data_IF_363502059242
#
_entry.id   IF_363502059242
#
_cell.length_a   1.000
_cell.length_b   1.000
_cell.length_c   1.000
_cell.angle_alpha   90.00
_cell.angle_beta   90.00
_cell.angle_gamma   90.00
#
_symmetry.space_group_name_H-M   'P 1'
#
loop_
_entity.id
_entity.type
_entity.pdbx_description
1 polymer ?
#
# COMPACT_ATOMS: atom_id res chain seq x y z
N UNK A 1 15.88 1.97 4.08
CA UNK A 1 14.86 1.53 3.21
C UNK A 1 13.50 0.58 3.40
N UNK A 2 13.98 -0.53 3.26
CA UNK A 2 12.69 -1.23 3.45
C UNK A 2 11.82 -1.52 5.19
N UNK A 3 12.33 -1.04 6.16
CA UNK A 3 11.52 -0.43 7.05
C UNK A 3 10.44 0.71 6.94
N UNK A 4 10.61 1.67 5.76
CA UNK A 4 9.62 2.32 5.62
C UNK A 4 8.53 1.89 4.75
N UNK A 5 8.49 1.20 3.87
CA UNK A 5 7.28 0.30 3.05
C UNK A 5 6.98 -0.86 4.01
N UNK A 6 7.72 -1.25 4.89
CA UNK A 6 6.86 -2.75 5.89
C UNK A 6 5.84 -1.65 6.64
N UNK A 7 6.28 -0.41 6.79
CA UNK A 7 5.44 0.15 8.08
C UNK A 7 4.20 0.88 7.23
N UNK A 8 4.03 1.42 6.02
CA UNK A 8 3.56 1.66 4.81
C UNK A 8 2.29 0.58 4.95
N UNK A 9 2.41 -0.63 4.52
CA UNK A 9 1.91 -1.85 4.64
C UNK A 9 1.57 -2.32 5.57
N UNK A 10 2.19 -1.91 6.86
CA UNK A 10 0.81 -2.26 7.97
C UNK A 10 0.10 -1.25 8.25
N UNK A 11 0.47 -0.30 7.87
CA UNK A 11 -0.80 0.89 7.78
C UNK A 11 -2.28 0.47 7.18
N UNK A 12 -1.96 0.17 5.80
CA UNK A 12 -2.97 0.00 5.07
C UNK A 12 -3.94 -0.86 5.34
N UNK A 13 -4.45 -1.99 6.35
CA UNK A 13 -5.25 -2.53 6.75
C UNK A 13 -6.10 -1.65 8.10
N UNK A 14 -5.59 -0.61 8.50
CA UNK A 14 -6.07 0.34 9.29
C UNK A 14 -6.86 1.58 8.36
N UNK A 15 -6.01 2.23 7.04
CA UNK A 15 -6.74 2.98 5.79
C UNK A 15 -7.97 2.53 5.15
N UNK A 16 -8.36 0.91 5.28
CA UNK A 16 -9.00 0.61 4.86
C UNK A 16 -10.53 0.51 5.80
N UNK A 17 -10.32 0.27 6.66
CA UNK A 17 -10.96 0.14 7.96
C UNK A 17 -11.58 1.50 7.99
N UNK A 18 -10.91 2.19 8.18
CA UNK A 18 -11.21 3.72 8.51
C UNK A 18 -12.37 4.30 7.47
N UNK A 19 -11.94 3.77 5.92
CA UNK A 19 -12.61 3.94 4.29
C UNK A 19 -14.06 3.08 4.81
N UNK A 20 -13.67 1.86 5.17
CA UNK A 20 -15.34 1.51 5.46
C UNK A 20 -16.60 1.67 6.92
N UNK A 21 -15.15 2.46 7.80
CA UNK A 21 -16.11 3.04 9.20
C UNK A 21 -17.02 4.63 8.78
N UNK A 22 -16.45 4.94 7.29
CA UNK A 22 -16.70 6.20 6.67
C UNK A 22 -17.75 6.04 5.27
N UNK A 23 -17.67 4.59 5.10
CA UNK A 23 -18.77 4.13 4.55
C UNK A 23 -18.99 4.77 2.84
N UNK A 24 -17.52 5.18 2.44
CA UNK A 24 -16.82 6.06 0.95
C UNK A 24 -16.19 5.04 0.21
N UNK A 25 -16.74 4.48 -0.62
CA UNK A 25 -16.10 3.90 -1.93
C UNK A 25 -14.73 3.97 -2.60
N UNK A 26 -15.61 5.64 -2.47
CA UNK A 26 -14.07 5.98 -3.22
C UNK A 26 -12.35 6.47 -2.67
N UNK A 27 -12.73 5.89 -0.93
CA UNK A 27 -11.52 5.88 0.09
C UNK A 27 -11.33 4.63 -0.05
N UNK A 28 -11.54 3.70 -1.10
CA UNK A 28 -11.52 2.10 -0.76
C UNK A 28 -10.23 1.97 -1.84
N UNK A 29 -9.87 2.95 -2.66
CA UNK A 29 -8.86 2.53 -4.27
C UNK A 29 -7.57 3.64 -2.95
N UNK A 30 -7.79 4.71 -2.44
CA UNK A 30 -7.14 5.49 -2.03
C UNK A 30 -6.01 5.33 -1.51
N UNK A 31 -5.46 3.87 -0.64
CA UNK A 31 -4.55 3.89 0.22
C UNK A 31 -3.79 3.02 -0.60
N UNK A 32 -3.90 2.16 -1.93
CA UNK A 32 -3.46 1.32 -2.63
C UNK A 32 -2.68 2.21 -3.73
N UNK A 33 -3.53 3.35 -4.31
CA UNK A 33 -2.62 4.42 -4.99
C UNK A 33 -1.47 5.17 -4.57
N UNK A 34 -2.04 5.57 -3.42
CA UNK A 34 -1.21 6.30 -2.73
C UNK A 34 0.53 5.57 -2.28
N UNK A 35 0.08 4.19 -1.72
CA UNK A 35 1.21 3.41 -1.59
C UNK A 35 1.80 3.37 -3.02
N UNK A 36 1.13 2.93 -4.38
CA UNK A 36 1.87 2.38 -5.35
C UNK A 36 2.29 4.06 -5.97
N UNK A 37 1.89 5.07 -6.12
CA UNK A 37 2.77 6.21 -5.98
C UNK A 37 3.98 6.50 -5.47
N UNK A 38 4.24 6.40 -3.83
CA UNK A 38 5.12 6.18 -2.98
C UNK A 38 6.36 5.28 -3.36
N UNK A 39 5.81 4.28 -4.29
CA UNK A 39 6.87 2.62 -4.48
C UNK A 39 7.40 3.14 -5.90
N UNK A 40 6.63 3.78 -7.01
CA UNK A 40 6.67 4.64 -8.02
C UNK A 40 8.44 5.12 -8.07
N UNK A 41 7.84 6.50 -6.81
CA UNK A 41 8.80 7.59 -7.04
C UNK A 41 10.06 6.97 -6.36
N UNK A 42 9.77 5.74 -5.02
CA UNK A 42 11.22 5.43 -4.65
C UNK A 42 11.95 4.82 -6.02
N UNK A 43 11.54 4.20 -6.57
CA UNK A 43 11.91 3.41 -7.65
C UNK A 43 13.69 4.39 -8.82
N UNK A 44 12.25 5.46 -9.06
CA UNK A 44 12.71 6.16 -9.90
C UNK A 44 13.78 6.94 -9.40
N UNK A 45 13.60 7.19 -7.93
CA UNK A 45 15.22 7.83 -7.16
C UNK A 45 16.00 6.86 -7.31
N UNK A 46 15.64 5.63 -6.53
CA UNK A 46 16.95 4.68 -7.24
C UNK A 46 17.38 4.70 -8.46
N UNK A 47 17.17 4.28 -9.00
CA UNK A 47 17.16 4.22 -10.42
C UNK A 47 18.00 5.38 -10.81
N UNK A 48 17.71 6.29 -10.44
CA UNK A 48 18.25 7.68 -11.10
C UNK A 48 19.69 7.96 -10.20
N UNK A 49 19.95 7.49 -8.88
CA UNK A 49 21.07 7.80 -8.25
C UNK A 49 22.10 6.33 -8.31
N UNK A 50 21.43 5.41 -8.90
CA UNK A 50 22.65 4.02 -9.35
C UNK A 50 22.61 4.06 -10.74
N UNK A 51 22.50 5.53 -10.99
CA UNK A 51 23.76 5.84 -12.90
C UNK A 51 24.76 5.78 -12.05
N UNK A 52 25.51 5.78 -10.96
CA UNK A 52 27.07 5.76 -10.41
C UNK A 52 27.36 4.50 -9.68
N UNK A 53 26.34 3.62 -10.12
CA UNK A 53 26.79 2.54 -8.89
C UNK A 53 26.89 1.07 -9.86
N UNK A 54 27.28 -0.14 -9.22
CA UNK A 54 27.60 -1.21 -10.15
C UNK A 54 26.15 -2.29 -10.02
N UNK A 55 25.99 -2.73 -12.20
CA UNK A 55 24.82 -3.06 -12.03
C UNK A 55 24.43 -4.19 -11.36
N UNK A 56 25.15 -4.89 -10.69
CA UNK A 56 24.16 -5.86 -9.40
C UNK A 56 23.19 -4.95 -8.63
N UNK A 57 23.46 -3.80 -8.50
CA UNK A 57 22.48 -3.14 -7.60
C UNK A 57 21.57 -2.75 -8.38
N UNK A 58 21.59 -2.95 -9.74
CA UNK A 58 20.02 -2.60 -10.16
C UNK A 58 19.38 -3.54 -9.98
N UNK A 59 19.89 -4.96 -10.65
CA UNK A 59 18.91 -5.87 -10.62
C UNK A 59 17.95 -6.40 -8.83
N UNK A 60 19.24 -5.78 -7.97
CA UNK A 60 18.97 -6.15 -6.53
C UNK A 60 17.34 -5.23 -6.39
N UNK A 61 17.72 -3.59 -7.07
CA UNK A 61 16.67 -2.95 -6.57
C UNK A 61 15.23 -3.20 -7.54
N UNK A 62 15.28 -3.82 -8.75
CA UNK A 62 14.25 -4.26 -9.48
C UNK A 62 13.70 -5.33 -8.81
N UNK A 63 13.92 -6.83 -8.29
CA UNK A 63 13.65 -7.92 -7.01
C UNK A 63 12.88 -7.03 -6.22
N UNK A 64 13.43 -6.28 -5.37
CA UNK A 64 12.69 -5.23 -4.00
C UNK A 64 11.42 -4.93 -4.48
N UNK A 65 11.38 -3.93 -5.76
CA UNK A 65 10.38 -3.39 -6.85
C UNK A 65 8.92 -4.23 -6.58
N UNK A 66 9.40 -5.72 -7.20
CA UNK A 66 8.58 -6.81 -7.88
C UNK A 66 7.72 -7.07 -6.20
N UNK A 67 8.96 -7.53 -5.34
CA UNK A 67 8.34 -7.98 -4.35
C UNK A 67 7.53 -6.79 -3.29
N UNK A 68 7.86 -6.13 -3.19
CA UNK A 68 6.95 -4.80 -3.27
C UNK A 68 5.52 -4.68 -3.82
N UNK A 69 5.62 -5.06 -4.76
CA UNK A 69 4.20 -5.04 -5.94
C UNK A 69 3.62 -6.12 -5.40
N UNK A 70 3.93 -7.41 -5.65
CA UNK A 70 2.99 -8.41 -5.56
C UNK A 70 2.54 -8.06 -3.70
N UNK A 71 3.17 -7.32 -2.54
CA UNK A 71 2.86 -7.51 -1.62
C UNK A 71 1.85 -6.02 -1.39
N UNK A 72 1.81 -5.22 -2.13
CA UNK A 72 0.88 -4.23 -1.90
C UNK A 72 -0.31 -5.08 -2.69
N UNK A 73 -0.50 -6.15 -4.37
CA UNK A 73 -1.41 -6.43 -4.56
C UNK A 73 -2.15 -7.17 -3.85
N UNK A 74 -1.19 -8.76 -3.18
CA UNK A 74 -2.39 -8.89 -2.11
C UNK A 74 -3.46 -8.14 -0.79
N UNK A 75 -2.34 -7.33 -0.27
CA UNK A 75 -3.05 -6.34 0.39
C UNK A 75 -4.44 -5.67 -0.29
N UNK A 76 -4.47 -5.14 -1.08
CA UNK A 76 -4.83 -4.57 -2.36
C UNK A 76 -6.60 -5.46 -2.46
N UNK A 77 -5.92 -6.65 -2.83
CA UNK A 77 -6.88 -8.07 -2.62
C UNK A 77 -7.65 -8.54 -1.58
N UNK A 78 -7.50 -8.25 -0.34
CA UNK A 78 -7.78 -8.60 0.98
C UNK A 78 -8.61 -6.92 0.89
N UNK A 79 -8.15 -6.38 0.55
CA UNK A 79 -8.60 -4.46 1.07
C UNK A 79 -10.46 -4.39 0.98
N UNK A 80 -11.27 -4.99 0.19
CA UNK A 80 -12.38 -5.05 0.52
C UNK A 80 -12.85 -6.35 1.76
N UNK A 81 -12.95 -7.08 2.33
CA UNK A 81 -12.48 -7.21 3.41
C UNK A 81 -12.65 -6.68 4.73
N UNK A 82 -11.32 -6.40 4.46
CA UNK A 82 -11.00 -5.08 5.72
C UNK A 82 -12.00 -3.50 5.36
N UNK A 83 -12.44 -3.03 4.54
CA UNK A 83 -13.46 -2.24 4.21
C UNK A 83 -15.12 -2.54 4.78
N UNK A 84 -15.42 -3.57 4.72
CA UNK A 84 -16.11 -4.75 4.97
C UNK A 84 -16.53 -4.37 6.52
N UNK A 85 -15.39 -5.16 7.32
CA UNK A 85 -15.11 -4.79 8.64
C UNK A 85 -15.40 -3.71 9.22
N UNK A 86 -14.75 -2.36 8.57
CA UNK A 86 -15.45 -1.18 8.93
C UNK A 86 -16.44 -0.76 9.20
N UNK A 87 -17.20 -0.99 8.06
CA UNK A 87 -18.92 -0.43 7.44
C UNK A 87 -19.55 -1.19 8.53
N UNK A 88 -19.60 -3.00 9.06
CA UNK A 88 -20.24 -3.48 9.82
C UNK A 88 -19.66 -2.97 11.67
N UNK A 89 -18.79 -3.07 11.75
CA UNK A 89 -17.96 -1.64 12.83
C UNK A 89 -19.26 -0.63 13.01
N UNK A 90 -19.42 0.37 11.64
CA UNK A 90 -20.06 1.43 11.82
C UNK A 90 -21.94 1.33 12.04
N UNK A 91 -21.73 0.21 11.76
CA UNK A 91 -23.74 0.00 11.56
C UNK A 91 -24.06 -0.34 12.97
N UNK A 92 -23.29 -1.16 13.53
CA UNK A 92 -23.23 -2.04 15.07
C UNK A 92 -23.44 -0.62 16.19
N UNK A 93 -22.58 0.30 16.08
CA UNK A 93 -21.87 1.74 16.45
C UNK A 93 -23.14 2.98 16.72
N UNK A 94 -23.22 3.12 15.51
CA UNK A 94 -24.24 4.38 15.06
C UNK A 94 -25.43 3.94 15.16
N UNK A 95 -25.98 2.57 15.21
CA UNK A 95 -26.86 2.02 14.55
C UNK A 95 -27.76 2.46 13.04
N UNK A 96 -28.27 1.59 12.87
CA UNK A 96 -29.19 1.07 11.21
C UNK A 96 -29.81 2.61 10.84
#
# INVERSE_FOLDING_TARGET
MFHLTRRFHASLPLAWFVAGLLDSLTLLALPAVVMLAYLFRRHRRIVGLVGTAPWASVGFARHVMVDDLVRLAAWTALSPLVFLAGQQMRHLVIGS
#
